data_IF_312932807688
#
_entry.id   IF_312932807688
#
_cell.length_a   1.000
_cell.length_b   1.000
_cell.length_c   1.000
_cell.angle_alpha   90.00
_cell.angle_beta   90.00
_cell.angle_gamma   90.00
#
_symmetry.space_group_name_H-M   'P 1'
#
loop_
_entity.id
_entity.type
_entity.pdbx_description
1 polymer ?
#
# COMPACT_ATOMS: atom_id res chain seq x y z
N UNK A 1 25.86 1.28 -1.07
CA UNK A 1 24.46 2.01 -0.99
C UNK A 1 24.94 3.33 -1.86
N UNK A 2 23.64 3.51 -3.04
CA UNK A 2 23.28 4.45 -3.38
C UNK A 2 22.48 5.68 -3.14
N UNK A 3 22.27 7.00 -3.57
CA UNK A 3 21.61 8.41 -3.18
C UNK A 3 21.84 8.64 -1.90
N UNK A 4 21.37 9.95 -1.76
CA UNK A 4 21.49 10.67 -0.84
C UNK A 4 20.59 10.14 0.80
N UNK A 5 19.58 9.55 0.67
CA UNK A 5 18.19 8.87 1.23
C UNK A 5 19.02 7.82 2.01
N UNK A 6 19.97 6.89 1.57
CA UNK A 6 20.60 6.55 2.51
C UNK A 6 21.67 6.72 3.85
N UNK A 7 22.20 7.89 3.68
CA UNK A 7 22.93 8.66 4.53
C UNK A 7 22.30 9.41 5.05
N UNK A 8 21.08 10.08 4.63
CA UNK A 8 19.89 11.52 5.37
C UNK A 8 18.90 10.79 5.29
N UNK A 9 18.17 10.24 6.21
CA UNK A 9 16.72 9.50 5.87
C UNK A 9 15.64 10.52 6.26
N UNK A 10 14.81 10.53 5.14
CA UNK A 10 13.59 10.99 5.17
C UNK A 10 12.86 10.19 5.99
N UNK A 11 12.25 10.23 6.99
CA UNK A 11 11.12 9.72 7.88
C UNK A 11 9.89 10.61 7.89
N UNK A 12 9.68 11.43 7.24
CA UNK A 12 8.74 12.81 7.74
C UNK A 12 8.32 13.03 6.41
N UNK A 13 7.28 13.76 6.21
CA UNK A 13 6.98 14.72 5.37
C UNK A 13 7.32 16.22 6.01
N UNK A 14 6.83 17.50 4.35
CA UNK A 14 6.55 18.89 5.13
C UNK A 14 5.33 19.28 6.32
N UNK A 15 4.82 20.30 7.08
CA UNK A 15 4.20 20.86 7.42
C UNK A 15 4.35 19.49 8.75
N UNK A 16 2.74 19.96 9.11
CA UNK A 16 2.43 18.90 10.48
C UNK A 16 2.53 17.36 10.25
N UNK A 17 3.13 16.95 9.50
CA UNK A 17 3.60 15.31 9.43
C UNK A 17 4.90 15.30 10.26
N UNK A 18 5.49 16.65 10.22
CA UNK A 18 7.03 16.46 10.94
C UNK A 18 7.39 15.85 12.27
N UNK A 19 8.28 15.62 12.66
CA UNK A 19 8.57 14.35 13.51
C UNK A 19 9.05 14.79 14.48
N UNK A 20 9.76 15.69 16.04
CA UNK A 20 11.45 15.36 16.73
C UNK A 20 11.96 13.92 16.81
N UNK A 21 12.15 13.78 16.02
CA UNK A 21 13.36 12.56 16.03
C UNK A 21 14.51 12.72 17.23
N UNK A 22 14.57 11.67 17.91
CA UNK A 22 15.32 11.91 19.35
C UNK A 22 17.26 11.21 17.96
N UNK A 23 16.89 9.93 17.26
CA UNK A 23 17.98 9.69 16.81
C UNK A 23 17.72 8.98 15.48
N UNK A 24 17.47 9.61 14.26
CA UNK A 24 17.47 8.75 13.14
C UNK A 24 18.83 7.86 12.58
N UNK A 25 19.00 7.10 12.43
CA UNK A 25 20.12 6.17 11.97
C UNK A 25 20.26 6.54 10.37
N UNK A 26 21.12 6.15 9.59
CA UNK A 26 21.22 6.22 8.48
C UNK A 26 21.09 4.69 8.15
N UNK A 27 20.33 4.90 6.70
CA UNK A 27 19.91 2.82 6.41
C UNK A 27 21.52 2.35 6.07
N UNK A 28 22.92 3.13 5.58
CA UNK A 28 23.65 2.39 5.47
C UNK A 28 24.37 1.93 7.02
N UNK A 29 24.20 2.72 7.58
CA UNK A 29 24.98 2.73 8.91
C UNK A 29 24.17 1.01 9.47
N UNK A 30 22.93 1.23 9.57
CA UNK A 30 21.94 -0.22 10.05
C UNK A 30 22.33 -0.91 9.00
N UNK A 31 22.93 -1.10 8.02
CA UNK A 31 23.28 -2.21 7.06
C UNK A 31 24.34 -2.87 7.69
N UNK A 32 25.50 -1.49 8.04
CA UNK A 32 26.90 -2.05 7.99
C UNK A 32 26.93 -2.95 9.70
N UNK A 33 25.84 -2.07 10.32
CA UNK A 33 25.50 -2.75 11.68
C UNK A 33 25.31 -4.47 12.30
N UNK A 34 24.80 -5.00 11.23
CA UNK A 34 24.18 -6.37 10.44
C UNK A 34 25.54 -7.18 10.22
N UNK A 35 26.39 -6.36 9.59
CA UNK A 35 27.96 -6.87 9.22
C UNK A 35 28.18 -7.08 7.60
N UNK A 36 27.47 -6.19 6.68
CA UNK A 36 27.32 -5.77 5.66
C UNK A 36 28.70 -4.84 5.05
N UNK A 37 29.50 -4.98 4.50
CA UNK A 37 30.10 -4.23 3.61
C UNK A 37 29.77 -3.01 2.62
N UNK A 38 29.05 -2.60 3.31
CA UNK A 38 28.46 -0.88 3.06
C UNK A 38 29.11 0.47 1.86
N UNK A 39 29.70 0.31 0.74
CA UNK A 39 30.48 1.45 0.50
C UNK A 39 29.14 2.21 -0.05
N UNK A 40 29.05 3.76 0.20
CA UNK A 40 28.35 4.74 -0.40
C UNK A 40 28.61 5.30 -1.45
N UNK A 41 27.90 6.21 -2.15
CA UNK A 41 27.84 6.89 -3.71
C UNK A 41 26.42 7.65 -3.54
N UNK A 42 26.67 9.51 -3.79
CA UNK A 42 26.05 10.01 -3.41
C UNK A 42 24.72 10.01 -4.46
N UNK A 43 25.07 9.72 -5.95
CA UNK A 43 24.51 9.68 -7.06
C UNK A 43 24.19 11.33 -7.84
N UNK A 44 22.96 11.73 -7.09
CA UNK A 44 22.57 13.17 -7.29
C UNK A 44 22.35 14.36 -6.16
N UNK A 45 21.94 15.21 -5.81
CA UNK A 45 22.04 15.99 -4.99
C UNK A 45 20.14 16.58 -4.55
N UNK A 46 19.96 16.02 -3.60
CA UNK A 46 18.11 15.56 -3.34
C UNK A 46 18.19 17.27 -3.45
N UNK A 47 18.61 17.89 -2.61
CA UNK A 47 18.37 19.62 -2.21
C UNK A 47 18.06 20.07 -3.61
N UNK A 48 18.78 19.83 -4.69
CA UNK A 48 17.99 20.52 -5.79
C UNK A 48 17.57 20.14 -6.89
N UNK A 49 17.55 18.55 -6.85
CA UNK A 49 16.89 17.50 -7.69
C UNK A 49 18.28 17.35 -8.83
N UNK A 50 19.14 17.64 -8.54
CA UNK A 50 20.13 17.65 -9.76
C UNK A 50 21.25 16.55 -10.18
N UNK A 51 21.12 16.03 -11.03
CA UNK A 51 22.37 15.52 -11.36
C UNK A 51 23.54 15.76 -11.40
N UNK A 52 24.86 15.45 -10.96
CA UNK A 52 25.99 15.75 -11.15
C UNK A 52 26.61 14.60 -11.78
N UNK A 53 27.55 15.30 -13.12
CA UNK A 53 28.10 13.87 -14.08
C UNK A 53 28.98 13.43 -13.04
N UNK A 54 29.70 14.00 -12.01
CA UNK A 54 30.57 13.12 -11.21
C UNK A 54 29.84 12.17 -10.21
N UNK A 55 28.79 12.63 -9.62
CA UNK A 55 28.00 11.90 -8.87
C UNK A 55 27.42 10.57 -9.59
N UNK A 56 26.90 10.73 -10.87
CA UNK A 56 26.29 9.22 -11.69
C UNK A 56 27.30 8.60 -11.21
N UNK A 57 28.39 8.82 -12.60
CA UNK A 57 30.04 8.57 -12.51
C UNK A 57 30.04 7.09 -11.77
N UNK A 58 30.57 8.24 -10.29
CA UNK A 58 30.67 7.18 -9.36
C UNK A 58 29.86 6.32 -8.28
N UNK A 59 28.70 6.64 -8.71
CA UNK A 59 27.34 5.88 -8.15
C UNK A 59 27.31 4.67 -8.97
N UNK A 60 27.76 4.77 -10.48
CA UNK A 60 27.32 3.78 -11.37
C UNK A 60 28.82 2.30 -11.19
N UNK A 61 30.17 3.10 -11.05
CA UNK A 61 31.42 2.57 -10.83
C UNK A 61 31.34 2.22 -9.40
N UNK A 62 30.57 2.55 -8.57
CA UNK A 62 30.76 1.85 -7.23
C UNK A 62 29.25 0.62 -7.45
N UNK A 63 28.10 0.47 -7.94
CA UNK A 63 27.48 -0.76 -8.17
C UNK A 63 27.87 -1.33 -9.34
N UNK A 64 28.93 -1.34 -10.05
CA UNK A 64 29.18 -1.87 -10.84
C UNK A 64 30.26 -3.10 -9.89
N UNK A 65 31.08 -2.58 -8.87
CA UNK A 65 32.14 -3.14 -8.11
C UNK A 65 30.80 -3.72 -6.73
N UNK A 66 30.03 -4.00 -6.92
CA UNK A 66 29.26 -4.98 -5.19
C UNK A 66 28.34 -5.54 -5.99
N UNK A 67 28.03 -6.49 -5.14
CA UNK A 67 27.24 -7.83 -5.21
C UNK A 67 25.64 -6.97 -5.95
N UNK A 68 25.47 -5.91 -5.12
CA UNK A 68 23.84 -5.48 -4.80
C UNK A 68 24.10 -3.82 -4.79
N UNK A 69 23.44 -3.38 -5.49
CA UNK A 69 22.69 -2.11 -5.40
C UNK A 69 21.70 -1.73 -4.59
N UNK A 70 21.51 -0.96 -3.50
CA UNK A 70 21.15 -0.12 -3.23
C UNK A 70 20.79 1.13 -2.95
N UNK A 71 19.60 1.38 -3.84
CA UNK A 71 19.21 2.64 -4.36
C UNK A 71 18.45 3.45 -3.56
N UNK A 72 18.58 4.42 -2.72
CA UNK A 72 17.37 5.33 -1.82
C UNK A 72 17.21 6.34 -2.55
N UNK A 73 15.73 6.64 -2.87
CA UNK A 73 15.28 7.66 -3.31
C UNK A 73 14.24 7.88 -2.69
N UNK A 74 12.77 9.30 -3.40
CA UNK A 74 11.76 9.37 -2.23
C UNK A 74 11.52 11.01 -3.00
N UNK A 75 10.51 11.38 -2.51
CA UNK A 75 10.50 12.74 -1.93
C UNK A 75 11.21 13.65 -1.09
N UNK A 76 10.97 14.99 -1.12
CA UNK A 76 11.29 15.72 -0.03
C UNK A 76 10.14 16.53 0.21
N UNK A 77 10.48 17.30 1.62
CA UNK A 77 9.40 18.25 1.84
C UNK A 77 9.11 19.82 1.05
N UNK A 78 10.10 19.81 -0.57
CA UNK A 78 9.97 20.70 -1.61
C UNK A 78 8.73 20.21 -2.49
N UNK A 79 8.63 18.79 -2.45
CA UNK A 79 7.72 18.20 -3.31
C UNK A 79 6.39 17.94 -2.54
N UNK A 80 6.74 17.15 -1.37
CA UNK A 80 5.33 16.36 -0.58
C UNK A 80 5.59 17.22 0.70
N UNK A 81 4.52 18.21 0.75
CA UNK A 81 4.27 18.84 2.02
C UNK A 81 2.70 19.66 2.02
N UNK A 82 2.78 19.77 2.95
CA UNK A 82 1.01 19.99 3.08
C UNK A 82 0.65 21.85 2.64
N UNK A 83 -0.50 21.91 2.17
CA UNK A 83 -0.81 22.93 1.11
C UNK A 83 0.04 23.08 0.25
N UNK A 84 0.56 22.06 -0.67
CA UNK A 84 1.05 22.06 -1.49
C UNK A 84 0.78 20.82 -2.80
N UNK A 85 -0.19 21.17 -3.96
CA UNK A 85 -0.23 20.02 -4.86
C UNK A 85 0.77 19.22 -5.57
N UNK A 86 0.83 18.14 -5.63
CA UNK A 86 1.89 17.44 -6.15
C UNK A 86 1.75 17.20 -7.76
N UNK A 87 1.38 17.47 -8.66
CA UNK A 87 1.79 17.81 -10.35
C UNK A 87 2.27 16.59 -10.95
N UNK A 88 2.81 15.69 -10.21
CA UNK A 88 3.13 14.17 -10.73
C UNK A 88 3.67 13.02 -10.09
N UNK A 89 3.14 11.92 -9.81
CA UNK A 89 3.16 11.07 -9.12
C UNK A 89 4.78 10.23 -9.18
N UNK A 90 5.71 11.00 -10.50
CA UNK A 90 6.91 10.32 -10.40
C UNK A 90 7.42 10.78 -9.67
N UNK A 91 9.00 10.18 -9.04
CA UNK A 91 9.96 10.48 -8.70
C UNK A 91 10.66 11.66 -9.51
N UNK A 92 11.28 12.53 -8.71
CA UNK A 92 12.74 13.66 -9.38
C UNK A 92 13.25 12.42 -10.91
N UNK A 93 13.09 13.57 -12.20
CA UNK A 93 13.77 12.62 -12.99
C UNK A 93 15.10 11.99 -12.58
N UNK A 94 16.02 12.50 -11.43
CA UNK A 94 17.46 12.65 -11.47
C UNK A 94 17.86 11.28 -10.66
N UNK A 95 16.38 11.06 -10.21
CA UNK A 95 16.34 10.20 -9.32
C UNK A 95 16.18 8.66 -9.93
N UNK A 96 15.11 8.97 -11.16
CA UNK A 96 14.88 7.55 -12.36
C UNK A 96 15.90 7.92 -12.95
N UNK A 97 16.89 8.39 -13.17
CA UNK A 97 17.74 8.07 -14.16
C UNK A 97 19.20 7.36 -13.29
N UNK A 98 19.25 8.02 -12.08
CA UNK A 98 20.15 7.17 -11.58
C UNK A 98 19.94 5.52 -10.75
N UNK A 99 18.82 5.35 -10.88
CA UNK A 99 18.16 3.93 -10.87
C UNK A 99 18.58 3.35 -11.97
N UNK A 100 18.11 4.16 -13.08
CA UNK A 100 18.45 3.12 -14.91
C UNK A 100 19.62 2.76 -15.30
N UNK A 101 20.62 4.02 -14.46
CA UNK A 101 22.23 3.89 -14.99
C UNK A 101 22.65 2.95 -14.35
N UNK A 102 22.26 2.84 -12.58
CA UNK A 102 22.29 1.73 -11.65
C UNK A 102 22.29 0.15 -12.17
N UNK A 103 20.92 0.53 -12.82
CA UNK A 103 20.20 -1.06 -13.26
C UNK A 103 20.78 -1.67 -14.69
N UNK A 104 21.94 -0.68 -15.53
CA UNK A 104 22.56 -1.14 -16.48
C UNK A 104 23.84 -1.85 -15.94
N UNK A 105 24.53 -1.73 -15.40
CA UNK A 105 25.49 -2.41 -14.45
C UNK A 105 25.93 -3.20 -13.24
N UNK A 106 24.49 -3.11 -12.63
CA UNK A 106 24.03 -4.12 -12.19
C UNK A 106 22.56 -4.86 -11.71
N UNK A 107 22.75 -6.20 -11.91
CA UNK A 107 21.54 -7.06 -12.23
C UNK A 107 21.25 -7.25 -10.81
N UNK A 108 21.74 -6.54 -9.28
CA UNK A 108 21.21 -6.96 -8.39
C UNK A 108 20.76 -5.87 -7.52
N UNK A 109 19.59 -4.81 -8.06
CA UNK A 109 19.14 -3.51 -7.63
C UNK A 109 17.69 -4.02 -6.86
N UNK A 110 18.01 -3.02 -5.84
CA UNK A 110 17.10 -2.85 -4.44
C UNK A 110 16.69 -1.32 -4.60
N UNK A 111 15.52 -0.93 -5.03
CA UNK A 111 15.06 0.16 -4.85
C UNK A 111 14.10 0.79 -3.48
N UNK A 112 14.67 1.55 -2.66
CA UNK A 112 13.96 2.01 -1.37
C UNK A 112 13.65 3.00 -1.50
N UNK A 113 12.06 3.47 -1.43
CA UNK A 113 11.20 4.67 -1.90
C UNK A 113 10.42 5.40 -0.36
N UNK A 114 11.28 6.20 -0.08
CA UNK A 114 10.48 7.63 0.97
C UNK A 114 9.66 8.29 0.15
N UNK A 115 8.45 8.12 0.49
CA UNK A 115 7.19 9.28 0.40
C UNK A 115 6.07 8.82 0.87
N UNK A 116 5.56 9.80 1.15
CA UNK A 116 4.08 9.83 2.05
C UNK A 116 2.78 9.58 0.87
N UNK A 117 2.91 9.43 -0.51
CA UNK A 117 1.98 8.79 -0.83
C UNK A 117 2.19 8.01 -2.10
N UNK A 118 1.78 7.66 -2.94
CA UNK A 118 1.79 7.02 -4.47
C UNK A 118 2.95 7.55 -5.18
N UNK A 119 3.76 6.32 -5.44
CA UNK A 119 4.89 6.94 -6.92
C UNK A 119 4.28 5.96 -7.60
N UNK A 120 4.98 6.91 -8.81
CA UNK A 120 4.76 6.09 -10.47
C UNK A 120 6.33 5.28 -10.07
N UNK A 121 6.10 3.98 -10.41
CA UNK A 121 7.79 3.20 -10.37
C UNK A 121 7.61 2.43 -12.32
N UNK A 122 6.83 2.81 -12.66
CA UNK A 122 6.47 1.88 -14.35
C UNK A 122 8.09 2.17 -14.85
N UNK A 123 8.85 3.83 -15.07
CA UNK A 123 10.35 3.73 -15.96
C UNK A 123 11.14 2.67 -15.27
N UNK A 124 10.97 2.11 -13.60
CA UNK A 124 12.10 1.22 -13.70
C UNK A 124 11.69 -0.21 -12.89
N UNK A 125 10.40 -0.52 -12.49
CA UNK A 125 10.07 -1.95 -11.91
C UNK A 125 10.06 -2.52 -12.69
N UNK A 126 10.57 -2.80 -14.04
CA UNK A 126 10.83 -3.75 -14.85
C UNK A 126 12.46 -4.28 -14.84
N UNK A 127 12.82 -3.01 -14.42
CA UNK A 127 14.24 -2.82 -14.39
C UNK A 127 15.09 -3.72 -13.17
N UNK A 128 14.35 -3.86 -11.98
CA UNK A 128 15.15 -3.46 -10.66
C UNK A 128 14.37 -4.72 -10.03
N UNK A 129 15.20 -6.06 -9.09
CA UNK A 129 15.21 -6.98 -8.40
C UNK A 129 14.17 -6.99 -7.82
N UNK A 130 13.66 -5.81 -6.74
CA UNK A 130 13.19 -5.17 -5.78
C UNK A 130 12.74 -3.60 -5.69
N UNK A 131 11.42 -3.19 -5.03
CA UNK A 131 11.45 -2.21 -4.80
C UNK A 131 10.81 -2.14 -3.13
N UNK A 132 11.17 -1.35 -2.26
CA UNK A 132 10.65 -1.40 -1.23
C UNK A 132 10.40 0.19 -0.83
N UNK A 133 8.61 0.02 -0.62
CA UNK A 133 7.72 1.47 -0.46
C UNK A 133 7.87 1.82 1.22
N UNK A 134 8.59 2.68 1.30
CA UNK A 134 8.76 3.03 3.30
C UNK A 134 7.45 3.87 3.41
N UNK A 135 7.04 4.67 2.63
CA UNK A 135 6.55 6.04 3.01
C UNK A 135 7.06 6.64 4.25
N UNK A 136 6.96 7.57 4.96
CA UNK A 136 6.95 8.19 6.39
C UNK A 136 6.82 7.74 7.31
N UNK A 137 7.87 6.41 8.13
CA UNK A 137 7.49 5.52 8.89
C UNK A 137 8.00 6.01 10.19
N UNK A 138 8.71 7.55 10.07
CA UNK A 138 9.20 7.82 11.52
C UNK A 138 10.69 7.31 12.04
N UNK A 139 11.38 7.88 13.01
CA UNK A 139 12.49 7.07 13.50
C UNK A 139 12.95 6.28 13.39
N UNK A 140 12.43 5.22 13.65
CA UNK A 140 12.97 3.50 13.16
C UNK A 140 12.48 2.89 12.05
N UNK A 141 12.81 4.07 10.50
CA UNK A 141 12.29 3.50 9.48
C UNK A 141 13.28 2.89 9.16
N UNK A 142 14.50 2.99 8.91
CA UNK A 142 15.82 2.55 8.28
C UNK A 142 16.30 1.33 9.06
N UNK A 143 16.17 0.97 10.49
CA UNK A 143 16.64 -0.39 11.45
C UNK A 143 15.74 -1.25 10.46
N UNK A 144 14.35 -0.77 10.57
CA UNK A 144 13.08 -1.54 10.26
C UNK A 144 13.54 -2.38 8.39
N UNK A 145 13.94 -1.18 7.44
CA UNK A 145 14.47 -1.28 5.96
C UNK A 145 15.48 -2.44 6.48
N UNK A 146 16.53 -1.69 7.04
CA UNK A 146 17.41 -2.98 7.38
C UNK A 146 17.53 -4.30 7.65
N UNK A 147 16.50 -4.62 8.42
CA UNK A 147 16.18 -5.55 8.67
C UNK A 147 15.25 -6.56 7.71
N UNK A 148 14.59 -5.88 6.43
CA UNK A 148 13.56 -5.85 5.86
C UNK A 148 14.94 -6.71 4.55
N UNK A 149 15.92 -6.03 4.11
CA UNK A 149 16.89 -5.93 3.30
C UNK A 149 17.88 -6.90 3.58
N UNK A 150 17.99 -7.44 4.70
CA UNK A 150 18.73 -8.37 5.34
C UNK A 150 18.14 -9.90 5.30
N UNK A 151 16.83 -9.93 5.09
CA UNK A 151 15.74 -10.96 5.34
C UNK A 151 16.01 -11.51 6.52
N UNK A 152 16.25 -10.47 7.87
CA UNK A 152 16.05 -11.04 9.14
C UNK A 152 14.52 -10.99 9.64
N UNK A 153 13.67 -10.07 8.74
CA UNK A 153 12.54 -10.10 8.61
C UNK A 153 11.86 -10.17 7.34
N UNK A 154 10.76 -10.74 7.53
CA UNK A 154 9.74 -11.00 6.19
C UNK A 154 8.71 -9.97 5.87
N UNK A 155 9.03 -9.14 4.65
CA UNK A 155 7.63 -7.87 4.86
C UNK A 155 6.31 -8.58 4.98
N UNK A 156 5.63 -8.24 5.42
CA UNK A 156 4.12 -8.06 6.00
C UNK A 156 3.42 -7.02 5.55
N UNK A 157 3.86 -5.95 5.36
CA UNK A 157 3.22 -4.30 5.33
C UNK A 157 2.29 -4.34 4.05
N UNK A 158 1.11 -3.98 4.04
CA UNK A 158 0.20 -3.71 3.12
C UNK A 158 -0.12 -2.36 2.76
N UNK A 159 0.17 -2.30 1.13
CA UNK A 159 -0.15 -0.68 0.72
C UNK A 159 -1.78 -0.13 1.31
N UNK A 160 -1.58 1.22 2.32
CA UNK A 160 -2.95 1.97 2.82
C UNK A 160 -3.94 2.46 1.82
N UNK A 161 -2.65 2.55 0.53
CA UNK A 161 -3.54 3.40 -0.69
C UNK A 161 -3.32 2.66 -2.07
N UNK A 162 -4.24 2.77 -2.72
CA UNK A 162 -4.29 2.30 -4.29
C UNK A 162 -2.82 3.42 -4.98
N UNK A 163 -2.10 2.57 -6.12
CA UNK A 163 -1.02 3.45 -6.52
C UNK A 163 -1.72 3.03 -8.01
N UNK A 164 -2.12 4.25 -8.47
CA UNK A 164 -2.79 4.52 -9.96
C UNK A 164 -1.20 4.35 -10.95
N UNK A 165 -1.39 4.14 -12.12
CA UNK A 165 -0.57 3.86 -13.22
C UNK A 165 0.06 5.02 -13.28
N UNK A 166 -1.35 6.27 -13.17
CA UNK A 166 -0.96 7.82 -14.01
C UNK A 166 -1.31 8.93 -13.11
N UNK A 167 -0.80 9.78 -12.48
CA UNK A 167 -1.80 10.68 -12.38
C UNK A 167 -3.48 11.11 -12.50
N UNK A 168 -3.83 10.90 -13.99
CA UNK A 168 -4.61 10.98 -14.70
C UNK A 168 -5.97 9.64 -14.36
N UNK A 169 -5.66 8.97 -14.09
CA UNK A 169 -6.74 7.85 -13.60
C UNK A 169 -6.99 7.92 -12.00
N UNK A 170 -6.60 8.77 -11.22
CA UNK A 170 -7.04 9.76 -9.97
C UNK A 170 -8.06 9.93 -10.34
N UNK A 171 -9.26 9.89 -9.19
CA UNK A 171 -10.67 10.43 -8.29
C UNK A 171 -10.35 12.10 -8.90
N UNK A 172 -9.46 12.86 -8.97
CA UNK A 172 -9.62 14.07 -8.21
C UNK A 172 -8.07 14.87 -9.47
N UNK A 173 -7.90 14.14 -10.70
CA UNK A 173 -6.93 14.54 -11.69
C UNK A 173 -7.50 15.80 -12.42
N UNK A 174 -9.04 16.05 -12.70
CA UNK A 174 -9.60 16.94 -13.33
C UNK A 174 -9.44 18.55 -12.18
N UNK A 175 -9.18 18.33 -10.80
CA UNK A 175 -9.80 19.16 -9.95
C UNK A 175 -8.44 19.95 -8.94
N UNK A 176 -7.82 20.23 -9.77
CA UNK A 176 -6.33 20.97 -8.94
C UNK A 176 -6.52 21.94 -9.21
N UNK A 177 -7.03 22.64 -7.90
CA UNK A 177 -7.12 23.88 -7.41
C UNK A 177 -7.40 24.92 -8.12
N UNK A 178 -8.71 25.09 -8.92
CA UNK A 178 -9.44 26.11 -9.55
C UNK A 178 -10.02 26.82 -9.20
N UNK A 179 -9.90 27.65 -7.28
CA UNK A 179 -10.75 28.59 -6.91
C UNK A 179 -11.32 28.31 -5.32
N UNK A 180 -12.29 29.24 -5.42
CA UNK A 180 -12.66 29.07 -3.81
C UNK A 180 -13.97 28.17 -3.57
N UNK A 181 -14.03 26.94 -4.54
CA UNK A 181 -15.04 26.32 -4.37
C UNK A 181 -14.55 24.71 -4.57
N UNK A 182 -14.03 23.92 -3.55
CA UNK A 182 -14.03 22.77 -3.90
C UNK A 182 -14.95 21.60 -4.02
N UNK A 183 -14.93 21.19 -5.12
CA UNK A 183 -16.00 19.52 -5.50
C UNK A 183 -15.80 18.40 -5.13
N UNK A 184 -16.37 17.41 -4.45
CA UNK A 184 -16.19 15.95 -4.58
C UNK A 184 -17.05 15.55 -4.73
N UNK A 185 -17.10 15.04 -6.86
CA UNK A 185 -18.29 14.54 -7.58
C UNK A 185 -17.73 13.04 -7.38
N UNK A 186 -16.82 12.72 -6.94
CA UNK A 186 -16.64 11.08 -6.61
C UNK A 186 -17.56 10.47 -5.33
N UNK A 187 -18.11 11.34 -4.16
CA UNK A 187 -18.76 11.39 -3.21
C UNK A 187 -18.12 10.40 -2.50
N UNK A 188 -19.30 8.63 -2.57
CA UNK A 188 -18.56 7.65 -1.84
C UNK A 188 -17.17 6.78 -2.43
N UNK A 189 -17.09 7.10 -3.58
CA UNK A 189 -15.77 6.34 -4.36
C UNK A 189 -14.64 6.69 -4.39
N UNK A 190 -13.89 6.90 -3.36
CA UNK A 190 -13.02 7.02 -2.73
C UNK A 190 -12.04 5.93 -2.29
N UNK A 191 -10.91 6.23 -2.97
CA UNK A 191 -9.68 5.27 -3.19
C UNK A 191 -9.91 4.10 -3.66
N UNK A 192 -9.42 2.92 -3.69
CA UNK A 192 -9.81 1.67 -4.02
C UNK A 192 -11.23 1.46 -4.74
N UNK A 193 -11.98 1.86 -4.05
CA UNK A 193 -13.71 1.88 -4.52
C UNK A 193 -14.12 2.78 -5.88
N UNK A 194 -13.19 3.81 -6.17
CA UNK A 194 -13.16 4.38 -7.20
C UNK A 194 -12.74 3.82 -8.49
N UNK A 195 -11.33 3.27 -8.15
CA UNK A 195 -10.59 2.32 -9.35
C UNK A 195 -11.67 1.30 -9.85
N UNK A 196 -11.92 0.22 -8.66
CA UNK A 196 -13.35 -0.53 -9.01
C UNK A 196 -14.21 -0.19 -9.13
N UNK A 197 -14.94 0.96 -9.21
CA UNK A 197 -15.82 1.20 -9.75
C UNK A 197 -16.25 1.91 -11.32
N UNK A 198 -14.81 2.13 -11.49
CA UNK A 198 -14.82 2.89 -13.01
C UNK A 198 -14.43 1.70 -13.69
N UNK A 199 -14.01 0.37 -13.03
CA UNK A 199 -12.72 -0.45 -13.81
C UNK A 199 -11.64 0.17 -14.59
N UNK A 200 -10.97 0.89 -14.00
CA UNK A 200 -9.78 1.21 -14.03
C UNK A 200 -8.82 0.40 -13.07
N UNK A 201 -7.79 -0.42 -13.73
CA UNK A 201 -6.52 -1.09 -13.68
C UNK A 201 -5.57 -0.12 -12.58
N UNK A 202 -5.43 -0.41 -11.34
CA UNK A 202 -4.22 0.28 -10.77
C UNK A 202 -2.86 -0.33 -11.35
N UNK A 203 -1.74 0.40 -10.60
CA UNK A 203 -0.56 -0.70 -10.86
C UNK A 203 -0.24 -1.13 -9.54
N UNK A 204 -0.85 -0.63 -8.41
CA UNK A 204 -0.71 -1.73 -7.01
C UNK A 204 -2.23 -1.25 -6.76
N UNK A 205 -2.84 -2.68 -6.66
CA UNK A 205 -4.26 -2.47 -5.83
C UNK A 205 -4.13 -1.50 -4.19
N UNK A 206 -5.19 -1.26 -3.58
CA UNK A 206 -5.26 -0.91 -1.93
C UNK A 206 -4.51 -2.66 -1.33
N UNK A 207 -4.15 -2.39 -0.16
CA UNK A 207 -3.68 -3.74 0.69
C UNK A 207 -3.00 -4.53 -0.20
N UNK A 208 -2.32 -4.39 -1.11
CA UNK A 208 -1.35 -4.85 -1.89
C UNK A 208 0.28 -4.95 -0.79
N UNK A 209 1.19 -6.05 -0.79
CA UNK A 209 2.17 -6.21 -0.67
C UNK A 209 2.82 -7.75 -0.63
N UNK A 210 3.98 -7.58 -0.62
CA UNK A 210 4.53 -9.21 -1.01
C UNK A 210 5.07 -9.60 0.34
N UNK A 211 5.74 -11.05 0.27
CA UNK A 211 6.36 -11.60 1.49
C UNK A 211 7.35 -12.58 1.23
N UNK A 212 8.55 -12.82 1.54
CA UNK A 212 9.41 -13.65 1.61
C UNK A 212 8.76 -15.19 1.89
N UNK A 213 7.47 -15.61 2.04
CA UNK A 213 6.96 -16.85 2.15
C UNK A 213 5.23 -16.36 1.36
N UNK A 214 4.73 -18.17 1.40
CA UNK A 214 3.66 -17.81 0.66
C UNK A 214 2.49 -18.63 1.49
N UNK A 215 1.45 -17.79 1.48
CA UNK A 215 0.17 -18.23 2.18
C UNK A 215 -1.04 -19.23 1.36
N UNK A 216 -1.54 -20.03 1.67
CA UNK A 216 -2.71 -21.05 1.28
C UNK A 216 -4.06 -20.37 2.40
N UNK A 217 -5.12 -19.71 1.82
CA UNK A 217 -6.54 -20.01 2.36
C UNK A 217 -7.02 -20.59 1.76
N UNK A 218 -7.99 -21.10 3.15
CA UNK A 218 -8.86 -22.18 3.18
C UNK A 218 -10.08 -22.30 3.96
N UNK A 219 -10.82 -23.64 4.31
CA UNK A 219 -11.81 -23.71 5.25
C UNK A 219 -12.73 -22.12 5.37
N UNK A 220 -13.37 -21.94 4.82
CA UNK A 220 -13.97 -20.46 4.73
C UNK A 220 -15.54 -21.38 5.36
N UNK A 221 -15.64 -20.56 6.89
CA UNK A 221 -17.50 -21.07 7.34
C UNK A 221 -18.04 -19.85 7.90
N UNK A 222 -19.13 -20.21 6.84
CA UNK A 222 -20.00 -18.51 7.55
C UNK A 222 -21.15 -18.95 8.17
N UNK A 223 -21.25 -18.93 9.29
CA UNK A 223 -22.34 -19.11 10.16
C UNK A 223 -23.60 -17.58 10.79
N UNK A 224 -25.32 -17.75 10.17
CA UNK A 224 -25.92 -16.94 10.53
C UNK A 224 -26.03 -16.79 12.48
N UNK A 225 -25.90 -15.51 12.87
CA UNK A 225 -25.90 -15.38 14.32
C UNK A 225 -27.22 -14.67 14.30
N UNK A 226 -27.79 -13.75 13.37
CA UNK A 226 -29.16 -13.07 13.84
C UNK A 226 -29.37 -12.68 12.15
N UNK A 227 -30.55 -11.86 11.85
CA UNK A 227 -30.99 -11.42 11.04
C UNK A 227 -30.08 -11.39 9.98
N UNK A 228 -29.21 -10.12 10.25
CA UNK A 228 -27.95 -9.77 9.77
C UNK A 228 -26.77 -10.12 10.36
N UNK A 229 -26.34 -10.14 11.32
CA UNK A 229 -25.38 -10.88 11.97
C UNK A 229 -24.98 -12.62 11.23
N UNK A 230 -23.54 -12.42 11.02
CA UNK A 230 -22.67 -12.95 10.48
C UNK A 230 -21.36 -13.77 11.46
N UNK A 231 -21.06 -14.40 11.49
CA UNK A 231 -19.84 -14.79 12.10
C UNK A 231 -19.06 -15.68 11.41
N UNK A 232 -17.84 -15.16 10.75
CA UNK A 232 -17.28 -16.32 9.49
C UNK A 232 -15.58 -16.71 10.11
N UNK A 233 -15.52 -17.38 9.67
CA UNK A 233 -13.94 -18.42 10.21
C UNK A 233 -13.41 -18.79 8.73
N UNK A 234 -11.88 -18.72 8.70
CA UNK A 234 -11.27 -19.44 7.67
C UNK A 234 -10.08 -19.35 7.63
N UNK A 235 -9.20 -20.81 7.58
CA UNK A 235 -7.83 -21.29 7.46
C UNK A 235 -6.76 -20.24 6.89
N UNK A 236 -5.83 -20.28 7.09
CA UNK A 236 -4.55 -19.70 6.47
C UNK A 236 -3.20 -20.02 7.06
N UNK A 237 -2.29 -20.53 6.42
CA UNK A 237 -1.44 -21.62 6.32
C UNK A 237 -0.02 -20.93 6.07
N UNK A 238 0.69 -20.85 6.34
CA UNK A 238 2.32 -20.64 5.43
C UNK A 238 2.69 -21.90 5.13
N UNK A 239 2.44 -21.62 3.50
CA UNK A 239 3.11 -22.83 2.62
C UNK A 239 4.51 -22.59 1.82
N UNK A 240 5.35 -21.49 2.88
CA UNK A 240 6.42 -21.36 1.83
C UNK A 240 7.55 -21.65 2.70
N UNK A 241 8.87 -20.93 2.84
CA UNK A 241 10.11 -20.89 3.58
C UNK A 241 10.13 -20.24 4.38
N UNK A 242 9.81 -19.13 4.66
CA UNK A 242 9.97 -18.32 5.38
C UNK A 242 9.11 -17.90 6.17
N UNK A 243 9.45 -17.67 7.89
CA UNK A 243 8.29 -17.64 9.18
C UNK A 243 8.18 -15.93 8.57
N UNK A 244 6.56 -15.46 8.15
CA UNK A 244 6.14 -13.97 8.67
C UNK A 244 4.91 -13.97 8.88
N UNK A 245 4.37 -12.94 8.66
CA UNK A 245 2.92 -12.17 9.32
C UNK A 245 1.91 -12.07 8.09
N UNK A 246 0.68 -12.81 8.08
CA UNK A 246 -0.19 -12.30 7.27
C UNK A 246 -1.00 -11.03 7.08
N UNK A 247 -1.75 -10.57 6.50
CA UNK A 247 -2.80 -9.47 6.81
C UNK A 247 -3.95 -9.58 5.68
N UNK A 248 -5.05 -10.83 6.46
CA UNK A 248 -6.01 -10.95 5.74
C UNK A 248 -7.20 -9.91 5.91
N UNK A 249 -7.81 -9.44 4.87
CA UNK A 249 -8.81 -8.37 4.15
C UNK A 249 -10.29 -8.75 4.00
N UNK A 250 -11.36 -8.47 4.90
CA UNK A 250 -12.47 -9.20 4.39
C UNK A 250 -13.48 -7.87 3.94
N UNK A 251 -13.80 -8.21 2.87
CA UNK A 251 -15.04 -7.31 1.93
C UNK A 251 -16.20 -7.48 1.79
N UNK A 252 -17.03 -6.91 2.07
CA UNK A 252 -18.65 -7.10 1.59
C UNK A 252 -19.00 -6.31 0.13
N UNK A 253 -19.74 -6.93 -0.26
CA UNK A 253 -20.42 -6.39 -1.49
C UNK A 253 -21.54 -6.42 -1.65
N UNK A 254 -22.77 -5.60 -2.04
CA UNK A 254 -23.92 -5.74 -2.18
C UNK A 254 -24.50 -6.32 -3.50
N UNK A 255 -24.60 -7.00 -4.14
CA UNK A 255 -24.59 -7.87 -5.21
C UNK A 255 -25.73 -6.78 -6.35
N UNK A 256 -26.73 -6.39 -5.45
CA UNK A 256 -27.91 -5.68 -5.86
C UNK A 256 -28.34 -4.28 -5.46
N UNK A 257 -27.10 -3.37 -5.25
CA UNK A 257 -27.74 -2.26 -4.71
C UNK A 257 -28.71 -1.26 -5.47
N UNK A 258 -29.36 -0.78 -4.49
CA UNK A 258 -30.43 0.14 -5.31
C UNK A 258 -29.60 1.88 -5.92
N UNK A 259 -28.63 1.86 -4.76
CA UNK A 259 -27.82 3.10 -4.80
C UNK A 259 -26.25 3.38 -5.14
N UNK A 260 -26.14 4.16 -5.76
CA UNK A 260 -24.85 4.07 -5.76
C UNK A 260 -23.61 3.76 -4.58
N UNK A 261 -23.03 2.42 -4.41
CA UNK A 261 -22.47 1.40 -3.79
C UNK A 261 -20.90 1.45 -4.49
N UNK A 262 -19.74 1.42 -3.69
CA UNK A 262 -18.60 1.05 -3.93
C UNK A 262 -18.84 -0.77 -4.58
N UNK A 263 -18.23 -1.04 -5.37
CA UNK A 263 -18.05 -2.45 -5.27
C UNK A 263 -18.01 -3.76 -4.73
N UNK A 264 -17.45 -3.18 -3.71
CA UNK A 264 -17.12 -3.79 -2.11
C UNK A 264 -16.53 -2.71 -1.51
N UNK A 265 -16.25 -3.56 0.09
CA UNK A 265 -16.15 -2.17 1.32
C UNK A 265 -15.37 -3.23 1.84
N UNK A 266 -14.47 -2.70 2.54
CA UNK A 266 -13.29 -2.95 3.82
C UNK A 266 -13.81 -3.07 4.65
N UNK A 267 -14.47 -3.78 5.20
CA UNK A 267 -15.47 -4.10 6.58
C UNK A 267 -14.27 -4.48 8.24
N UNK A 268 -13.45 -5.56 8.07
CA UNK A 268 -12.61 -6.00 8.64
C UNK A 268 -10.96 -6.28 8.17
N UNK A 269 -10.44 -6.65 8.87
CA UNK A 269 -8.54 -7.20 8.44
C UNK A 269 -8.28 -7.65 10.23
N UNK A 270 -6.83 -8.65 9.37
CA UNK A 270 -6.23 -9.18 10.94
C UNK A 270 -5.27 -9.26 10.47
N UNK A 271 -4.55 -9.13 11.50
CA UNK A 271 -2.55 -9.70 11.31
C UNK A 271 -2.12 -11.23 12.12
N UNK A 272 -1.75 -12.44 11.54
CA UNK A 272 -1.01 -13.51 12.49
C UNK A 272 0.23 -13.55 11.56
N UNK A 273 1.38 -13.76 12.99
CA UNK A 273 2.39 -13.65 12.61
C UNK A 273 2.49 -15.67 12.25
N UNK A 274 2.97 -16.62 11.27
CA UNK A 274 3.22 -17.86 10.93
C UNK A 274 4.17 -18.53 10.70
N UNK A 275 4.80 -19.23 11.65
CA UNK A 275 5.69 -20.00 11.12
C UNK A 275 5.82 -20.81 10.02
N UNK A 276 7.09 -21.42 9.55
CA UNK A 276 6.76 -22.32 8.44
C UNK A 276 5.81 -24.12 8.40
N UNK A 277 4.68 -23.59 7.43
CA UNK A 277 4.14 -25.13 8.05
C UNK A 277 2.85 -24.09 8.56
N UNK A 278 2.81 -23.68 9.41
CA UNK A 278 2.23 -23.07 10.54
C UNK A 278 0.57 -22.76 10.08
N UNK A 279 -0.65 -22.94 10.35
CA UNK A 279 -2.06 -22.78 10.08
C UNK A 279 -2.28 -22.11 11.28
N UNK A 280 -3.23 -20.99 11.13
CA UNK A 280 -4.32 -20.64 12.06
C UNK A 280 -5.49 -20.27 11.26
N UNK A 281 -6.48 -20.09 12.34
CA UNK A 281 -7.91 -19.98 11.92
C UNK A 281 -7.89 -18.04 12.35
N UNK A 282 -8.17 -17.32 11.30
CA UNK A 282 -9.20 -16.32 11.49
C UNK A 282 -10.70 -16.45 11.62
N UNK A 283 -10.82 -15.53 12.71
CA UNK A 283 -12.49 -15.27 12.85
C UNK A 283 -13.16 -13.57 13.06
N UNK A 284 -13.89 -13.48 12.30
CA UNK A 284 -14.35 -12.31 12.48
C UNK A 284 -15.82 -11.83 12.53
N UNK A 285 -16.61 -11.22 13.76
CA UNK A 285 -17.74 -11.18 13.60
C UNK A 285 -18.38 -9.66 12.54
N UNK A 286 -19.47 -10.00 11.70
CA UNK A 286 -19.96 -9.35 10.91
C UNK A 286 -21.36 -9.21 11.72
N UNK A 287 -21.73 -7.66 11.39
CA UNK A 287 -22.89 -7.24 12.28
C UNK A 287 -23.83 -6.34 10.97
N UNK A 288 -25.00 -5.83 11.30
CA UNK A 288 -25.70 -4.78 10.38
C UNK A 288 -25.17 -4.08 9.90
N UNK A 289 -24.02 -2.81 10.30
CA UNK A 289 -23.32 -2.26 10.26
C UNK A 289 -22.53 -2.47 9.06
N UNK A 290 -21.88 -3.52 9.15
CA UNK A 290 -21.26 -3.48 7.76
C UNK A 290 -21.56 -3.86 6.46
N UNK A 291 -23.01 -4.43 6.36
CA UNK A 291 -23.92 -4.25 5.27
C UNK A 291 -24.63 -3.03 4.66
N UNK A 292 -24.91 -2.37 5.83
CA UNK A 292 -25.44 -0.77 5.65
C UNK A 292 -24.71 0.28 4.78
N UNK A 293 -25.16 0.56 4.20
CA UNK A 293 -25.04 2.46 3.43
C UNK A 293 -25.90 3.30 4.57
N UNK A 294 -25.07 4.80 4.06
CA UNK A 294 -26.21 5.88 5.21
C UNK A 294 -27.05 6.09 4.40
N UNK A 295 -28.17 6.18 4.13
CA UNK A 295 -29.41 6.93 3.48
C UNK A 295 -29.69 8.03 3.98
N UNK A 296 -29.66 9.35 2.90
CA UNK A 296 -29.43 10.38 3.14
C UNK A 296 -30.76 10.83 3.25
N UNK A 297 -31.90 9.81 2.67
CA UNK A 297 -33.17 10.19 2.69
C UNK A 297 -33.47 9.99 3.92
N UNK A 298 -33.64 8.98 4.65
CA UNK A 298 -33.42 8.22 6.00
C UNK A 298 -33.08 8.94 7.23
N UNK A 299 -31.65 9.23 6.64
CA UNK A 299 -30.82 10.01 7.55
C UNK A 299 -30.27 9.19 8.62
N UNK A 300 -30.16 7.84 8.13
CA UNK A 300 -29.70 6.60 9.10
C UNK A 300 -28.96 5.65 8.30
N UNK A 301 -28.42 4.49 8.69
CA UNK A 301 -28.03 3.06 7.96
C UNK A 301 -28.92 2.38 8.00
N UNK A 302 -28.94 2.05 6.66
CA UNK A 302 -29.81 1.55 6.08
C UNK A 302 -29.19 -0.09 5.10
N UNK A 303 -29.96 -1.39 5.69
CA UNK A 303 -29.52 -2.72 5.02
C UNK A 303 -30.48 -3.06 4.06
N UNK A 304 -30.24 -2.80 2.10
CA UNK A 304 -31.07 -3.57 1.32
C UNK A 304 -31.64 -5.39 2.00
N UNK A 305 -32.55 -6.01 1.58
CA UNK A 305 -32.89 -7.17 1.08
C UNK A 305 -32.29 -7.70 0.29
N UNK A 306 -31.51 -8.85 -0.25
CA UNK A 306 -30.52 -8.92 -0.99
C UNK A 306 -29.61 -10.19 -0.81
N UNK A 307 -28.80 -10.31 -1.69
CA UNK A 307 -27.23 -11.20 -2.01
C UNK A 307 -26.60 -10.47 -1.11
N UNK A 308 -25.66 -10.53 -0.54
CA UNK A 308 -24.37 -9.64 -0.49
C UNK A 308 -23.37 -11.26 -0.74
N UNK A 309 -21.65 -10.79 -1.09
CA UNK A 309 -20.70 -11.49 -1.49
C UNK A 309 -19.55 -11.06 -0.56
N UNK A 310 -19.66 -12.03 0.75
CA UNK A 310 -18.24 -11.87 1.56
C UNK A 310 -16.84 -12.48 0.98
N UNK A 311 -15.91 -11.51 0.66
CA UNK A 311 -14.56 -11.80 -0.30
C UNK A 311 -14.03 -11.89 1.07
N UNK A 312 -12.75 -12.89 1.13
CA UNK A 312 -11.13 -13.02 1.52
C UNK A 312 -10.45 -12.85 1.01
N UNK A 313 -9.50 -11.50 1.11
CA UNK A 313 -8.67 -11.60 0.17
C UNK A 313 -7.15 -11.23 1.07
N UNK A 314 -5.69 -11.12 0.17
CA UNK A 314 -4.58 -10.72 0.75
C UNK A 314 -4.58 -9.05 0.19
N UNK A 315 -5.23 -8.77 -0.64
CA UNK A 315 -5.21 -7.38 -0.87
C UNK A 315 -6.68 -6.99 -1.63
N UNK A 316 -7.32 -5.74 -2.04
CA UNK A 316 -8.78 -5.56 -2.91
C UNK A 316 -8.67 -6.58 -4.10
N UNK A 317 -7.57 -6.56 -5.03
CA UNK A 317 -7.67 -7.38 -6.18
C UNK A 317 -7.15 -8.61 -6.11
N UNK A 318 -6.67 -8.96 -5.27
CA UNK A 318 -6.22 -10.70 -4.59
C UNK A 318 -7.43 -11.37 -3.72
N UNK A 319 -8.72 -11.79 -3.93
CA UNK A 319 -9.21 -12.60 -3.47
C UNK A 319 -9.13 -14.08 -3.49
N UNK A 320 -9.19 -14.71 -2.74
CA UNK A 320 -8.83 -15.63 -2.16
C UNK A 320 -9.85 -16.69 -1.57
N UNK A 321 -10.89 -16.37 -1.14
CA UNK A 321 -12.34 -17.13 -0.80
C UNK A 321 -13.40 -15.83 -0.74
N UNK A 322 -14.68 -16.60 -1.20
CA UNK A 322 -15.91 -15.95 -1.44
C UNK A 322 -16.98 -16.58 -0.72
N UNK A 323 -17.93 -16.00 0.13
CA UNK A 323 -19.34 -17.07 0.14
C UNK A 323 -20.54 -16.08 -0.34
N UNK A 324 -21.40 -16.46 -0.66
CA UNK A 324 -22.87 -15.37 -0.42
C UNK A 324 -23.39 -15.52 0.54
N UNK A 325 -24.48 -14.53 1.13
CA UNK A 325 -25.22 -14.64 2.22
C UNK A 325 -26.65 -13.96 1.79
N UNK A 326 -27.47 -14.48 2.33
CA UNK A 326 -29.02 -13.66 1.76
C UNK A 326 -29.64 -12.72 3.26
N UNK A 327 -29.61 -12.02 3.08
CA UNK A 327 -30.31 -10.71 4.06
C UNK A 327 -31.75 -10.30 3.33
N UNK A 328 -32.76 -11.12 4.63
CA UNK A 328 -33.93 -10.80 4.35
C UNK A 328 -34.63 -10.38 5.88
N UNK A 329 -35.39 -8.94 5.55
CA UNK A 329 -35.65 -8.51 6.95
C UNK A 329 -36.87 -8.11 6.71
N UNK A 330 -37.63 -8.14 7.69
CA UNK A 330 -39.28 -7.83 7.80
C UNK A 330 -39.94 -6.63 7.12
N UNK A 331 -40.61 -6.67 6.69
CA UNK A 331 -41.26 -5.74 5.31
C UNK A 331 -41.48 -3.98 6.76
N UNK A 332 -41.87 -4.61 7.72
CA UNK A 332 -41.53 -3.23 8.85
C UNK A 332 -40.31 -2.63 9.10
N UNK A 333 -38.94 -3.22 8.42
CA UNK A 333 -38.05 -2.90 8.66
C UNK A 333 -37.54 -2.22 6.96
N UNK A 334 -37.77 -2.67 6.39
CA UNK A 334 -38.28 -2.34 4.54
C UNK A 334 -38.86 -1.00 4.64
N UNK A 335 -38.26 0.03 3.37
CA UNK A 335 -38.70 1.27 3.23
C UNK A 335 -39.41 1.01 2.03
N UNK A 336 -40.92 1.77 2.39
CA UNK A 336 -41.94 1.11 1.52
C UNK A 336 -41.10 2.35 0.68
N UNK A 337 -41.19 1.97 -0.58
CA UNK A 337 -39.95 2.45 -1.91
C UNK A 337 -41.12 3.71 -2.41
N UNK A 338 -41.53 4.80 -1.67
CA UNK A 338 -42.53 6.04 -2.51
C UNK A 338 -41.89 7.01 -1.56
#
# INVERSE_FOLDING_TARGET
MIGGFAENPEFQGGGSSRVNAKAAQSLCDCLKQLGFNADFALGYMIRYNLLTPFGIRYAVETAAKNDCAVVCVGNTWLTEKEETDRFSLKLNPAAEDLILDVAQVNPNVIVVIYAGSAVDVSAFEGKVKAILYMGYCGEGANEAAADLISGRVSPCGKLAETFPKCLEDTATAERRGNGYTERYPEGVLVGYKYYEYNGIAPAYPFGYGLSYTTFRYGDMQVKKLGETDYYISFSVQNVGRHAAAEIVQVYISDDASMVTRPRKELVAFGKKHLEVGETCTFGFNLTERDFAYFSPVLNEFYVENGTFTISIGASSADIRLQEKVEIELPDEKQFSRY
#
